data_IF_306557002184
#
_entry.id   IF_306557002184
#
_cell.length_a   1.000
_cell.length_b   1.000
_cell.length_c   1.000
_cell.angle_alpha   90.00
_cell.angle_beta   90.00
_cell.angle_gamma   90.00
#
_symmetry.space_group_name_H-M   'P 1'
#
loop_
_entity.id
_entity.type
_entity.pdbx_description
1 polymer ?
#
# COMPACT_ATOMS: atom_id res chain seq x y z
N UNK A 1 4.69 32.38 -59.06
CA UNK A 1 4.41 32.56 -57.23
C UNK A 1 5.11 31.34 -56.37
N UNK A 2 6.16 30.87 -56.03
CA UNK A 2 6.56 29.84 -55.77
C UNK A 2 7.01 29.49 -54.43
N UNK A 3 6.50 29.34 -53.64
CA UNK A 3 6.29 29.17 -51.77
C UNK A 3 8.00 28.21 -51.74
N UNK A 4 8.88 28.55 -51.58
CA UNK A 4 9.89 28.03 -50.72
C UNK A 4 9.44 27.34 -49.42
N UNK A 5 8.88 26.68 -48.93
CA UNK A 5 8.51 25.83 -47.80
C UNK A 5 9.84 25.39 -47.01
N UNK A 6 10.84 26.42 -46.83
CA UNK A 6 12.42 25.69 -45.76
C UNK A 6 11.75 25.28 -44.90
N UNK A 7 11.76 24.15 -44.90
CA UNK A 7 11.32 23.07 -43.59
C UNK A 7 13.09 23.82 -42.81
N UNK A 8 12.78 24.32 -42.46
CA UNK A 8 13.97 25.11 -41.10
C UNK A 8 14.26 23.90 -40.24
N UNK A 9 15.69 23.09 -40.50
CA UNK A 9 16.35 22.25 -39.49
C UNK A 9 16.28 22.60 -38.51
N UNK A 10 16.55 23.86 -37.73
CA UNK A 10 16.73 24.48 -36.44
C UNK A 10 15.81 24.67 -35.67
N UNK A 11 14.70 24.49 -36.46
CA UNK A 11 13.02 24.33 -36.07
C UNK A 11 12.81 23.09 -35.69
N UNK A 12 12.65 21.94 -36.13
CA UNK A 12 12.98 20.35 -36.22
C UNK A 12 13.70 20.08 -34.72
N UNK A 13 15.00 20.78 -34.99
CA UNK A 13 15.83 20.28 -33.67
C UNK A 13 15.46 21.18 -31.95
N UNK A 14 14.76 22.20 -32.23
CA UNK A 14 14.09 23.14 -31.20
C UNK A 14 12.88 21.91 -31.14
N UNK A 15 12.05 21.51 -31.63
CA UNK A 15 10.67 21.14 -31.35
C UNK A 15 11.06 19.75 -30.94
N UNK A 16 11.67 18.77 -31.21
CA UNK A 16 12.68 17.57 -30.45
C UNK A 16 13.73 17.66 -29.46
N UNK A 17 13.98 18.91 -28.79
CA UNK A 17 14.38 19.35 -27.60
C UNK A 17 13.27 19.82 -26.79
N UNK A 18 12.26 20.50 -27.22
CA UNK A 18 11.35 20.50 -25.90
C UNK A 18 10.43 19.10 -25.67
N UNK A 19 10.45 18.69 -26.76
CA UNK A 19 9.47 17.15 -26.86
C UNK A 19 10.28 16.53 -25.88
N UNK A 20 11.46 15.93 -25.82
CA UNK A 20 12.40 15.64 -24.84
C UNK A 20 12.74 15.84 -23.37
N UNK A 21 12.52 17.41 -23.22
CA UNK A 21 12.69 17.71 -22.35
C UNK A 21 11.22 18.15 -21.25
N UNK A 22 10.29 17.62 -22.45
CA UNK A 22 8.80 17.36 -21.49
C UNK A 22 8.74 16.11 -20.77
N UNK A 23 9.30 14.97 -21.88
CA UNK A 23 9.29 13.37 -21.82
C UNK A 23 9.90 13.36 -20.46
N UNK A 24 11.57 14.01 -19.94
CA UNK A 24 11.85 14.03 -19.15
C UNK A 24 11.20 14.41 -17.82
N UNK A 25 10.47 15.52 -17.90
CA UNK A 25 10.02 15.98 -16.68
C UNK A 25 8.99 15.43 -16.49
N UNK A 26 8.27 14.68 -17.16
CA UNK A 26 7.30 13.79 -16.69
C UNK A 26 8.16 12.55 -16.16
N UNK A 27 8.85 12.08 -16.69
CA UNK A 27 9.86 10.73 -16.10
C UNK A 27 10.41 10.61 -14.27
N UNK A 28 10.85 11.98 -14.59
CA UNK A 28 11.38 12.31 -13.24
C UNK A 28 10.20 13.65 -12.62
N UNK A 29 9.15 13.63 -12.60
CA UNK A 29 8.14 13.58 -11.62
C UNK A 29 8.07 12.61 -10.35
N UNK A 30 7.98 13.51 -9.35
CA UNK A 30 7.81 12.14 -8.07
C UNK A 30 6.61 11.83 -8.31
N UNK A 31 6.59 10.43 -7.98
CA UNK A 31 5.28 9.39 -8.15
C UNK A 31 4.00 10.50 -6.78
N UNK A 32 3.00 10.67 -7.60
CA UNK A 32 1.81 10.85 -6.51
C UNK A 32 1.37 10.04 -5.35
N UNK A 33 0.83 10.25 -4.46
CA UNK A 33 0.91 9.64 -3.21
C UNK A 33 -0.09 8.60 -3.62
N UNK A 34 -0.96 8.45 -4.78
CA UNK A 34 -1.97 7.69 -5.29
C UNK A 34 -1.56 6.44 -5.68
N UNK A 35 -0.23 6.65 -5.99
CA UNK A 35 0.23 5.11 -7.08
C UNK A 35 1.29 4.16 -5.85
N UNK A 36 1.00 4.86 -4.58
CA UNK A 36 1.66 3.91 -3.66
C UNK A 36 0.49 2.91 -3.55
N UNK A 37 0.57 1.64 -4.71
CA UNK A 37 0.57 0.13 -3.97
C UNK A 37 0.99 0.00 -2.31
N UNK A 38 -0.17 0.18 -1.19
CA UNK A 38 0.46 -0.32 0.08
C UNK A 38 -0.63 -1.87 -0.15
N UNK A 39 0.79 -2.55 -0.54
CA UNK A 39 0.69 -3.99 -0.62
C UNK A 39 0.37 -4.59 0.97
N UNK A 40 -0.47 -3.75 1.53
CA UNK A 40 -1.14 -4.53 2.77
C UNK A 40 -1.85 -5.80 2.68
N UNK A 41 -0.92 -7.02 3.39
CA UNK A 41 -1.34 -8.44 3.29
C UNK A 41 -1.55 -8.51 4.50
N UNK A 42 -3.35 -9.07 4.29
CA UNK A 42 -4.10 -9.34 5.68
C UNK A 42 -3.89 -10.70 5.52
N UNK A 43 -3.87 -11.93 6.69
CA UNK A 43 -4.04 -13.21 6.92
C UNK A 43 -4.95 -12.97 8.07
N UNK A 44 -6.16 -14.12 7.63
CA UNK A 44 -7.28 -14.40 8.92
C UNK A 44 -7.11 -15.47 9.21
N UNK A 45 -7.00 -15.96 10.77
CA UNK A 45 -6.80 -17.48 10.83
C UNK A 45 -7.98 -17.60 11.94
N UNK A 46 -8.66 -18.34 11.81
CA UNK A 46 -9.76 -18.79 12.85
C UNK A 46 -9.18 -19.25 14.22
N UNK A 47 -9.55 -19.19 15.41
CA UNK A 47 -9.41 -19.23 16.83
C UNK A 47 -10.42 -19.79 17.60
N UNK A 48 -10.20 -20.46 19.43
CA UNK A 48 -11.05 -20.25 19.81
C UNK A 48 -10.38 -19.32 21.48
N UNK A 49 -10.99 -18.76 22.16
CA UNK A 49 -10.63 -18.18 23.15
C UNK A 49 -10.88 -18.93 24.55
N UNK A 50 -10.35 -19.56 25.49
CA UNK A 50 -10.82 -19.83 26.53
C UNK A 50 -12.07 -18.97 27.61
N UNK A 51 -12.85 -19.15 27.70
CA UNK A 51 -14.18 -17.93 28.75
C UNK A 51 -14.71 -17.31 27.09
N UNK A 52 -14.59 -17.56 25.86
CA UNK A 52 -15.49 -17.20 25.37
C UNK A 52 -16.48 -18.15 24.30
N UNK A 53 -17.54 -17.93 24.44
CA UNK A 53 -18.71 -19.02 23.83
C UNK A 53 -18.52 -18.77 22.35
N UNK A 54 -17.94 -17.54 21.91
CA UNK A 54 -18.19 -17.14 20.41
C UNK A 54 -16.65 -17.67 20.03
N UNK A 55 -17.04 -18.08 18.57
CA UNK A 55 -15.45 -17.94 17.32
C UNK A 55 -14.33 -17.11 17.87
N UNK A 56 -13.03 -17.19 17.41
CA UNK A 56 -12.69 -15.66 17.31
C UNK A 56 -11.44 -15.90 15.87
N UNK A 57 -11.64 -14.64 15.32
CA UNK A 57 -11.02 -14.31 14.03
C UNK A 57 -9.81 -13.53 14.29
N UNK A 58 -8.39 -14.59 13.87
CA UNK A 58 -7.32 -13.78 13.80
C UNK A 58 -6.84 -12.47 12.79
N UNK A 59 -6.81 -11.70 12.29
CA UNK A 59 -6.47 -10.36 11.40
C UNK A 59 -5.13 -10.50 11.86
N UNK A 60 -4.14 -10.74 10.96
CA UNK A 60 -2.90 -10.16 10.90
C UNK A 60 -2.32 -9.01 9.94
N UNK A 61 -1.74 -7.81 9.71
CA UNK A 61 -1.37 -7.61 8.85
C UNK A 61 0.19 -7.87 8.49
N UNK A 62 0.39 -8.70 7.73
CA UNK A 62 1.79 -9.46 7.67
C UNK A 62 2.91 -8.48 6.67
N UNK A 63 2.48 -6.93 6.43
CA UNK A 63 3.40 -5.39 5.98
C UNK A 63 3.63 -4.93 7.71
N UNK A 64 2.70 -4.96 8.42
CA UNK A 64 2.86 -3.46 9.69
C UNK A 64 3.00 -4.85 10.61
N UNK A 65 3.35 -6.17 10.82
CA UNK A 65 3.10 -6.77 11.59
C UNK A 65 2.27 -6.42 12.99
N UNK A 66 0.64 -6.32 12.65
CA UNK A 66 0.15 -5.88 13.62
C UNK A 66 -1.35 -7.48 13.99
N UNK A 67 -1.71 -7.53 14.58
CA UNK A 67 -2.61 -8.51 14.85
C UNK A 67 -3.96 -8.05 15.64
N UNK A 68 -4.99 -8.28 15.27
CA UNK A 68 -5.95 -7.75 15.57
C UNK A 68 -7.06 -9.11 15.92
N UNK A 69 -7.57 -9.21 17.29
CA UNK A 69 -8.57 -10.59 17.97
C UNK A 69 -9.91 -10.03 16.97
N UNK A 70 -10.64 -10.67 16.52
CA UNK A 70 -12.21 -9.61 16.36
C UNK A 70 -12.76 -11.27 16.77
N UNK A 71 -14.22 -11.08 17.43
CA UNK A 71 -15.11 -11.66 17.83
C UNK A 71 -16.79 -11.99 17.70
N UNK A 72 -17.68 -12.12 17.51
CA UNK A 72 -18.95 -12.08 17.57
C UNK A 72 -19.41 -11.86 18.77
N UNK A 73 -20.20 -10.95 19.11
CA UNK A 73 -20.77 -10.64 20.70
C UNK A 73 -22.72 -10.80 20.46
N UNK A 74 -22.51 -12.28 20.82
CA UNK A 74 -24.28 -12.44 19.99
C UNK A 74 -25.65 -11.79 21.32
N UNK A 75 -24.69 -11.11 22.07
CA UNK A 75 -26.23 -10.24 23.23
C UNK A 75 -26.02 -8.79 22.01
N UNK A 76 -25.18 -8.25 21.39
CA UNK A 76 -25.20 -7.19 21.02
C UNK A 76 -25.73 -7.29 19.35
N UNK A 77 -24.98 -8.61 18.99
CA UNK A 77 -25.51 -9.03 17.83
C UNK A 77 -24.58 -8.17 16.39
N UNK A 78 -23.16 -7.81 16.92
CA UNK A 78 -22.46 -7.14 16.43
C UNK A 78 -20.44 -8.01 16.46
N UNK A 79 -19.59 -7.62 15.28
CA UNK A 79 -18.49 -7.79 15.77
C UNK A 79 -17.99 -6.88 17.17
N UNK A 80 -17.01 -7.41 17.28
CA UNK A 80 -16.17 -6.92 18.89
C UNK A 80 -14.51 -6.97 18.70
N UNK A 81 -13.69 -6.07 18.25
CA UNK A 81 -12.30 -5.92 18.75
C UNK A 81 -11.97 -6.81 19.92
N UNK A 82 -11.47 -7.58 20.12
CA UNK A 82 -11.16 -8.12 21.50
C UNK A 82 -9.45 -7.30 21.84
N UNK A 83 -8.69 -7.25 21.11
CA UNK A 83 -7.25 -6.43 21.29
C UNK A 83 -6.90 -6.32 20.05
N UNK A 84 -5.59 -5.39 20.23
CA UNK A 84 -4.72 -5.56 19.64
C UNK A 84 -2.73 -5.74 19.93
N UNK A 85 -2.24 -6.39 18.97
CA UNK A 85 -1.00 -6.86 19.39
C UNK A 85 0.36 -6.54 18.23
N UNK A 86 1.09 -6.01 18.66
CA UNK A 86 2.12 -5.80 17.33
C UNK A 86 3.41 -7.32 17.72
N UNK A 87 3.22 -7.70 16.42
CA UNK A 87 4.28 -9.20 16.47
C UNK A 87 5.62 -8.87 16.61
N UNK A 88 6.23 -7.26 15.84
CA UNK A 88 7.22 -6.95 16.05
C UNK A 88 8.13 -6.62 16.92
N UNK A 89 7.42 -5.82 17.75
CA UNK A 89 7.71 -5.84 19.52
C UNK A 89 7.33 -7.28 20.12
N UNK A 90 6.90 -8.31 20.54
CA UNK A 90 7.05 -9.30 20.36
C UNK A 90 7.63 -10.39 20.19
N UNK A 91 8.69 -10.33 18.90
CA UNK A 91 9.71 -10.95 18.82
C UNK A 91 10.90 -10.53 19.38
N UNK A 92 10.84 -9.61 20.19
CA UNK A 92 11.98 -8.98 20.20
C UNK A 92 12.25 -9.04 21.57
N UNK A 93 11.04 -9.81 22.34
CA UNK A 93 11.34 -9.61 24.00
C UNK A 93 11.27 -11.39 24.36
N UNK A 94 11.36 -11.98 23.05
CA UNK A 94 11.92 -13.64 23.09
C UNK A 94 13.30 -13.61 23.26
N UNK A 95 13.82 -14.06 24.48
CA UNK A 95 14.95 -14.24 24.71
C UNK A 95 15.87 -15.37 23.48
N UNK A 96 16.78 -15.49 23.02
CA UNK A 96 17.92 -15.59 22.33
C UNK A 96 18.69 -16.51 23.19
N UNK A 97 18.19 -17.61 23.32
CA UNK A 97 19.22 -18.54 24.13
C UNK A 97 21.15 -18.82 23.33
#
# INVERSE_FOLDING_TARGET
MNTKTTTSRNGILALNILFAGILAAVCFAPPSDATTLNQQRFQALPGALNGLPSGVVYVMDTTAQELIAIAYDPNQKKLKTLGYRSVSSDAKTVPTN
#
